data_IF_983620033509
#
_entry.id   IF_983620033509
#
_cell.length_a   1.000
_cell.length_b   1.000
_cell.length_c   1.000
_cell.angle_alpha   90.00
_cell.angle_beta   90.00
_cell.angle_gamma   90.00
#
_symmetry.space_group_name_H-M   'P 1'
#
loop_
_entity.id
_entity.type
_entity.pdbx_description
1 polymer ?
#
# COMPACT_ATOMS: atom_id res chain seq x y z
N UNK A 1 -12.84 -24.86 2.73
CA UNK A 1 -12.48 -23.64 3.04
C UNK A 1 -12.46 -22.92 2.37
N UNK A 2 -13.73 -22.16 1.97
CA UNK A 2 -14.33 -21.57 1.07
C UNK A 2 -13.06 -20.04 0.85
N UNK A 3 -12.56 -20.09 -0.16
CA UNK A 3 -11.40 -19.21 -0.61
C UNK A 3 -12.48 -17.72 -0.71
N UNK A 4 -12.16 -16.76 0.66
CA UNK A 4 -13.09 -15.39 0.06
C UNK A 4 -12.13 -14.88 -0.99
N UNK A 5 -12.57 -14.49 -2.13
CA UNK A 5 -12.09 -13.84 -3.05
C UNK A 5 -11.53 -12.15 -2.54
N UNK A 6 -10.28 -12.92 -2.07
CA UNK A 6 -9.58 -11.61 -1.53
C UNK A 6 -9.70 -10.54 -2.68
N UNK A 7 -10.39 -9.26 -2.35
CA UNK A 7 -10.44 -7.78 -3.03
C UNK A 7 -8.89 -7.56 -3.45
N UNK A 8 -8.71 -7.16 -4.73
CA UNK A 8 -7.64 -6.52 -4.53
C UNK A 8 -7.49 -4.97 -4.25
N UNK A 9 -6.23 -4.55 -3.35
CA UNK A 9 -6.31 -3.62 -2.74
C UNK A 9 -6.31 -2.42 -3.74
N UNK A 10 -6.66 -1.40 -2.80
CA UNK A 10 -6.62 -0.29 -3.87
C UNK A 10 -5.17 0.81 -3.83
N UNK A 11 -4.76 0.25 -3.02
CA UNK A 11 -2.98 0.45 -3.24
C UNK A 11 -2.38 0.59 -4.74
N UNK A 12 -2.68 -0.45 -5.59
CA UNK A 12 -2.28 -0.20 -6.99
C UNK A 12 -2.91 0.27 -7.89
N UNK A 13 -4.06 1.11 -7.62
CA UNK A 13 -4.61 2.18 -8.02
C UNK A 13 -4.10 3.40 -8.19
N UNK A 14 -3.94 3.77 -6.32
CA UNK A 14 -3.55 4.79 -5.49
C UNK A 14 -2.15 5.22 -6.30
N UNK A 15 -1.47 4.12 -6.79
CA UNK A 15 -0.24 4.20 -6.79
C UNK A 15 0.11 4.79 -7.95
N UNK A 16 -0.84 4.25 -9.54
CA UNK A 16 -1.28 4.59 -10.99
C UNK A 16 -1.26 5.93 -10.48
N UNK A 17 -2.55 6.27 -10.44
CA UNK A 17 -3.00 7.69 -9.83
C UNK A 17 -1.90 8.37 -9.98
N UNK A 18 -1.43 8.01 -9.15
CA UNK A 18 0.16 8.73 -8.35
C UNK A 18 1.30 9.26 -9.12
N UNK A 19 1.54 8.21 -10.67
CA UNK A 19 2.10 7.80 -11.40
C UNK A 19 3.75 7.65 -10.71
N UNK A 20 3.61 6.63 -9.70
CA UNK A 20 4.35 5.98 -9.02
C UNK A 20 4.87 4.43 -9.31
N UNK A 21 6.22 3.94 -9.67
CA UNK A 21 6.52 2.96 -9.89
C UNK A 21 6.69 2.24 -8.65
N UNK A 22 6.87 0.84 -8.10
CA UNK A 22 6.77 0.12 -6.89
C UNK A 22 8.49 0.62 -5.71
N UNK A 23 9.23 0.70 -6.70
CA UNK A 23 10.67 1.19 -6.77
C UNK A 23 10.15 2.27 -6.08
N UNK A 24 9.72 3.27 -6.59
CA UNK A 24 9.63 5.01 -6.00
C UNK A 24 9.34 4.52 -4.50
N UNK A 25 8.07 3.84 -4.36
CA UNK A 25 7.41 3.38 -2.81
C UNK A 25 8.72 2.96 -2.11
N UNK A 26 9.34 1.72 -2.71
CA UNK A 26 10.56 1.32 -2.04
C UNK A 26 11.69 2.65 -1.33
N UNK A 27 12.08 3.13 -2.27
CA UNK A 27 13.01 4.51 -1.83
C UNK A 27 12.51 5.77 -1.02
N UNK A 28 11.28 5.57 -0.72
CA UNK A 28 10.36 5.92 0.62
C UNK A 28 10.32 5.07 1.67
N UNK A 29 9.87 3.86 1.85
CA UNK A 29 9.75 2.76 2.64
C UNK A 29 11.08 1.82 2.97
N UNK A 30 11.05 1.39 4.22
CA UNK A 30 11.82 0.51 4.43
C UNK A 30 11.38 -0.71 3.86
N UNK A 31 11.01 -1.13 2.88
CA UNK A 31 10.63 -2.47 2.59
C UNK A 31 10.86 -2.77 1.59
N UNK A 32 10.74 -3.78 1.07
CA UNK A 32 11.14 -4.78 -0.43
C UNK A 32 9.70 -4.22 -1.32
N UNK A 33 10.30 -4.47 -2.79
CA UNK A 33 8.90 -4.23 -3.71
C UNK A 33 8.30 -5.48 -3.93
N UNK A 34 8.41 -6.53 -3.50
CA UNK A 34 7.68 -7.92 -3.24
C UNK A 34 7.04 -7.44 -2.05
N UNK A 35 7.36 -6.85 -1.24
CA UNK A 35 6.43 -6.23 -0.18
C UNK A 35 5.24 -5.34 -0.52
N UNK A 36 5.33 -5.12 -1.02
CA UNK A 36 4.24 -3.63 -2.08
C UNK A 36 3.66 -4.46 -3.16
N UNK A 37 4.22 -5.26 -3.82
CA UNK A 37 3.43 -6.17 -5.34
C UNK A 37 2.54 -7.11 -3.92
N UNK A 38 2.88 -7.82 -2.87
CA UNK A 38 1.88 -8.62 -2.30
C UNK A 38 0.64 -8.18 -1.62
N UNK A 39 1.12 -6.70 -1.45
CA UNK A 39 0.36 -5.46 -0.75
C UNK A 39 -0.96 -5.28 -2.07
N UNK A 40 -0.32 -4.99 -3.20
CA UNK A 40 -1.32 -4.22 -4.19
C UNK A 40 -2.30 -5.78 -4.45
N UNK A 41 -1.55 -7.12 -4.71
CA UNK A 41 -2.32 -8.42 -4.83
C UNK A 41 -3.65 -8.98 -3.65
N UNK A 42 -3.54 -7.94 -3.21
CA UNK A 42 -4.34 -8.35 -1.32
C UNK A 42 -3.86 -9.46 -0.80
N UNK A 43 -2.43 -9.87 -0.76
CA UNK A 43 -2.01 -10.74 0.30
C UNK A 43 -1.67 -10.60 1.49
N UNK A 44 -1.64 -10.70 2.20
CA UNK A 44 -1.48 -10.61 3.88
C UNK A 44 -0.20 -9.91 4.22
N UNK A 45 -0.28 -8.54 4.78
CA UNK A 45 1.09 -8.00 4.82
C UNK A 45 1.24 -7.49 6.81
N UNK A 46 2.21 -7.33 7.22
CA UNK A 46 2.82 -6.97 8.94
C UNK A 46 1.83 -5.91 8.88
N UNK A 47 1.36 -5.44 9.81
CA UNK A 47 0.82 -3.69 9.89
C UNK A 47 2.08 -3.02 9.91
N UNK A 48 3.45 -3.20 10.27
CA UNK A 48 4.32 -2.35 10.66
C UNK A 48 4.74 -2.11 9.07
N UNK A 49 4.87 -3.23 8.06
CA UNK A 49 5.17 -2.88 6.66
C UNK A 49 3.69 -2.00 5.67
N UNK A 50 2.43 -2.23 6.53
CA UNK A 50 1.16 -1.55 5.97
C UNK A 50 1.48 0.30 5.84
N UNK A 51 1.83 0.51 7.08
CA UNK A 51 2.21 1.79 7.75
C UNK A 51 3.18 2.90 7.21
N UNK A 52 4.48 1.48 6.54
CA UNK A 52 5.36 2.14 6.02
C UNK A 52 4.80 2.61 4.53
N UNK A 53 4.31 1.63 3.71
CA UNK A 53 3.55 1.91 2.44
C UNK A 53 2.17 3.16 2.24
N UNK A 54 1.94 3.63 3.57
CA UNK A 54 1.02 5.05 3.40
C UNK A 54 1.91 5.96 3.73
N UNK A 55 2.83 5.59 4.68
CA UNK A 55 3.99 6.76 4.86
C UNK A 55 4.44 7.31 3.85
N UNK A 56 5.02 6.71 2.75
CA UNK A 56 5.33 6.82 1.78
C UNK A 56 4.72 7.35 0.76
N UNK A 57 3.09 6.94 0.42
CA UNK A 57 2.11 7.38 0.19
C UNK A 57 1.94 9.38 0.08
N UNK A 58 1.95 8.68 1.14
CA UNK A 58 1.16 10.19 2.37
C UNK A 58 2.54 11.51 1.71
N UNK A 59 3.62 11.33 1.69
CA UNK A 59 4.28 12.13 1.54
C UNK A 59 4.37 12.90 0.29
N UNK A 60 3.77 11.74 -0.88
CA UNK A 60 3.59 12.22 -2.29
C UNK A 60 2.62 12.97 -2.13
N UNK A 61 1.35 12.16 -1.46
CA UNK A 61 0.19 13.28 -1.67
C UNK A 61 0.39 14.63 -1.14
N UNK A 62 1.31 14.91 0.25
CA UNK A 62 1.63 16.38 0.74
C UNK A 62 2.44 16.84 -0.37
N UNK A 63 3.42 16.42 -0.91
CA UNK A 63 4.02 17.02 -2.13
C UNK A 63 3.08 17.72 -2.92
N UNK A 64 2.11 17.08 -3.34
CA UNK A 64 1.08 17.65 -4.36
C UNK A 64 -0.01 18.25 -3.84
N UNK A 65 0.33 18.42 -2.57
CA UNK A 65 -1.11 19.15 -1.71
C UNK A 65 -2.40 18.78 -1.45
N UNK A 66 -2.47 17.53 -1.85
CA UNK A 66 -3.44 16.15 -1.69
C UNK A 66 -3.91 16.12 0.07
N UNK A 67 -5.38 15.51 -0.16
CA UNK A 67 -5.42 14.93 1.27
C UNK A 67 -4.67 13.78 1.30
N UNK A 68 -4.18 13.14 2.73
CA UNK A 68 -3.53 11.95 2.99
C UNK A 68 -4.80 11.18 3.13
N UNK A 69 -4.46 9.67 2.78
CA UNK A 69 -5.40 8.61 2.63
C UNK A 69 -4.91 7.91 4.66
N UNK A 70 -5.86 6.57 4.41
CA UNK A 70 -5.72 5.89 5.72
C UNK A 70 -5.55 4.72 5.42
N UNK A 71 -5.08 3.65 6.66
CA UNK A 71 -4.98 2.09 6.20
C UNK A 71 -6.16 1.71 5.76
N UNK A 72 -7.37 2.09 5.91
CA UNK A 72 -8.58 1.71 5.61
C UNK A 72 -8.87 2.27 4.32
N UNK A 73 -8.62 3.48 3.66
CA UNK A 73 -8.78 3.47 2.48
C UNK A 73 -7.69 2.94 1.64
N UNK A 74 -7.09 2.33 1.56
CA UNK A 74 -6.10 1.72 0.95
C UNK A 74 -6.41 -0.14 0.91
N UNK A 75 -7.67 -0.28 1.87
CA UNK A 75 -8.04 -1.84 2.12
C UNK A 75 -6.73 -2.39 1.69
N UNK A 76 -5.74 -2.99 2.77
CA UNK A 76 -5.03 -3.23 3.02
C UNK A 76 -5.15 -4.89 3.74
N UNK A 77 -4.93 -6.34 3.76
CA UNK A 77 -5.11 -7.39 4.39
C UNK A 77 -3.78 -7.20 5.51
N UNK A 78 -4.34 -7.14 6.62
CA UNK A 78 -3.41 -6.96 7.88
C UNK A 78 -3.29 -8.26 8.36
N UNK A 79 -1.80 -9.17 8.63
CA UNK A 79 -1.46 -9.96 9.56
C UNK A 79 -1.99 -9.53 10.82
N UNK A 80 -2.91 -10.68 11.45
CA UNK A 80 -3.29 -10.39 13.30
C UNK A 80 -1.61 -11.12 13.50
N UNK A 81 -1.44 -10.06 14.30
CA UNK A 81 -0.44 -10.36 15.80
C UNK A 81 -0.86 -11.46 16.31
#
# INVERSE_FOLDING_TARGET
MRQERRKPSVLRQVRKELDLTREDIVRRARISASTIRNAELGRTVRQRSAVQILTAINEVLRMRQQPPLTLEALHLVLLEE
#
